data_IF_984478789121
#
_entry.id   IF_984478789121
#
_cell.length_a   1.000
_cell.length_b   1.000
_cell.length_c   1.000
_cell.angle_alpha   90.00
_cell.angle_beta   90.00
_cell.angle_gamma   90.00
#
_symmetry.space_group_name_H-M   'P 1'
#
loop_
_entity.id
_entity.type
_entity.pdbx_description
1 polymer ?
#
# COMPACT_ATOMS: atom_id res chain seq x y z
N UNK A 1 -11.02 -6.99 10.83
CA UNK A 1 -10.70 -8.19 9.58
C UNK A 1 -9.78 -9.12 10.49
N UNK A 2 -9.80 -10.69 10.47
CA UNK A 2 -9.45 -11.09 10.82
C UNK A 2 -7.57 -10.84 9.68
N UNK A 3 -6.72 -11.63 10.21
CA UNK A 3 -5.02 -11.33 9.66
C UNK A 3 -5.38 -12.28 8.26
N UNK A 4 -6.18 -13.63 8.33
CA UNK A 4 -6.02 -13.89 7.00
C UNK A 4 -6.74 -13.85 5.58
N UNK A 5 -8.02 -12.82 6.20
CA UNK A 5 -8.99 -11.75 5.38
C UNK A 5 -7.96 -11.13 4.76
N UNK A 6 -7.09 -9.98 5.85
CA UNK A 6 -6.29 -9.06 5.25
C UNK A 6 -5.32 -9.48 4.07
N UNK A 7 -4.92 -10.38 4.46
CA UNK A 7 -3.42 -10.51 3.37
C UNK A 7 -4.27 -10.80 2.53
N UNK A 8 -5.34 -12.00 2.28
CA UNK A 8 -6.28 -12.28 1.23
C UNK A 8 -6.38 -11.09 0.19
N UNK A 9 -7.04 -10.09 0.63
CA UNK A 9 -7.21 -8.80 0.12
C UNK A 9 -6.27 -7.73 -0.46
N UNK A 10 -4.93 -7.98 0.46
CA UNK A 10 -3.70 -7.40 0.24
C UNK A 10 -3.31 -7.97 -1.38
N UNK A 11 -3.16 -9.22 -1.04
CA UNK A 11 -2.62 -10.01 -2.39
C UNK A 11 -3.72 -9.61 -3.43
N UNK A 12 -4.96 -9.70 -3.49
CA UNK A 12 -6.05 -9.14 -4.34
C UNK A 12 -5.41 -7.62 -4.96
N UNK A 13 -5.20 -6.41 -4.04
CA UNK A 13 -4.90 -5.19 -4.64
C UNK A 13 -3.40 -5.47 -5.08
N UNK A 14 -2.50 -6.20 -4.73
CA UNK A 14 -1.22 -6.49 -5.65
C UNK A 14 -1.64 -7.36 -7.01
N UNK A 15 -2.08 -8.29 -7.19
CA UNK A 15 -2.72 -8.68 -7.91
C UNK A 15 -3.41 -8.36 -9.45
N UNK A 16 -4.15 -6.89 -9.12
CA UNK A 16 -4.84 -6.39 -9.90
C UNK A 16 -4.47 -4.94 -10.06
N UNK A 17 -3.78 -4.47 -9.49
CA UNK A 17 -3.27 -2.71 -8.85
C UNK A 17 -4.31 -2.12 -8.44
N UNK A 18 -5.55 -2.76 -8.43
CA UNK A 18 -7.17 -2.01 -7.79
C UNK A 18 -6.62 -1.59 -6.37
N UNK A 19 -6.90 -0.69 -6.00
CA UNK A 19 -6.30 -0.10 -4.66
C UNK A 19 -7.70 0.38 -3.82
N UNK A 20 -8.77 0.31 -4.58
CA UNK A 20 -10.01 0.63 -4.04
C UNK A 20 -10.63 0.05 -2.88
N UNK A 21 -9.98 -0.79 -2.37
CA UNK A 21 -9.64 -1.48 -1.10
C UNK A 21 -9.19 -1.59 0.03
N UNK A 22 -7.93 -0.72 0.06
CA UNK A 22 -6.94 -0.30 0.33
C UNK A 22 -7.43 0.05 1.73
N UNK A 23 -8.12 1.42 1.68
CA UNK A 23 -8.75 2.13 2.94
C UNK A 23 -9.18 0.72 3.87
N UNK A 24 -9.84 -0.28 3.39
CA UNK A 24 -10.12 -1.70 4.12
C UNK A 24 -8.85 -1.87 5.39
N UNK A 25 -8.05 -1.67 4.48
CA UNK A 25 -6.52 -2.97 5.14
C UNK A 25 -6.03 -1.60 6.63
N UNK A 26 -5.49 -0.18 5.88
CA UNK A 26 -5.21 0.75 7.23
C UNK A 26 -6.07 1.11 7.99
N UNK A 27 -5.08 0.75 9.28
CA UNK A 27 -5.66 0.84 10.51
C UNK A 27 -6.04 2.77 10.58
N UNK A 28 -6.24 3.73 11.34
CA UNK A 28 -6.71 4.99 11.80
C UNK A 28 -5.48 5.83 12.30
N UNK A 29 -4.64 4.87 13.05
CA UNK A 29 -3.23 5.34 13.83
C UNK A 29 -2.07 4.71 12.96
N UNK A 30 -2.06 4.30 11.53
CA UNK A 30 -1.19 3.51 10.99
C UNK A 30 -0.33 3.94 10.82
N UNK A 31 1.28 3.96 10.66
CA UNK A 31 2.63 4.73 10.83
C UNK A 31 3.12 3.95 9.23
N UNK A 32 3.52 4.97 8.34
CA UNK A 32 4.23 4.39 7.36
C UNK A 32 5.40 4.99 6.96
N UNK A 33 6.89 4.36 7.11
CA UNK A 33 8.28 4.66 7.38
C UNK A 33 8.54 4.19 5.58
N UNK A 34 9.21 5.50 4.66
CA UNK A 34 9.55 5.32 3.93
C UNK A 34 11.57 5.34 3.98
N UNK A 35 12.13 4.45 3.13
CA UNK A 35 13.44 4.41 3.03
C UNK A 35 14.02 5.70 2.53
N UNK A 36 12.93 6.60 1.68
CA UNK A 36 13.57 8.21 1.03
C UNK A 36 12.81 8.87 2.01
N UNK A 37 11.98 9.10 2.62
CA UNK A 37 11.50 9.93 3.25
C UNK A 37 11.62 9.18 4.73
N UNK A 38 12.68 10.08 5.32
CA UNK A 38 12.72 9.73 6.61
C UNK A 38 12.02 10.57 8.23
N UNK A 39 11.31 10.68 7.33
CA UNK A 39 10.29 10.79 8.78
C UNK A 39 9.20 10.05 8.78
N UNK A 40 8.67 9.59 9.77
CA UNK A 40 7.29 8.68 9.73
C UNK A 40 6.08 9.65 9.22
N UNK A 41 5.14 8.67 8.39
CA UNK A 41 3.64 9.43 8.19
C UNK A 41 2.75 8.28 8.41
N UNK A 42 2.22 9.61 9.72
CA UNK A 42 1.46 8.97 10.78
C UNK A 42 -0.12 9.53 10.17
N UNK A 43 -1.40 8.71 10.14
CA UNK A 43 -2.19 8.38 10.04
C UNK A 43 -3.24 7.99 8.55
N UNK A 44 -3.91 7.34 8.86
CA UNK A 44 -4.69 6.78 7.72
C UNK A 44 -4.97 7.47 6.29
N UNK A 45 -4.88 8.56 6.41
CA UNK A 45 -5.15 9.54 5.10
C UNK A 45 -3.81 9.54 4.39
N UNK A 46 -2.77 9.61 5.06
CA UNK A 46 -1.66 10.36 4.51
C UNK A 46 -1.04 8.80 4.19
N UNK A 47 -0.61 7.56 5.30
CA UNK A 47 -0.01 6.46 4.24
C UNK A 47 -0.85 5.90 3.53
N UNK A 48 -2.63 5.65 3.16
CA UNK A 48 -3.47 5.06 2.07
C UNK A 48 -2.78 6.25 0.79
N UNK A 49 -2.31 7.55 0.90
CA UNK A 49 -1.89 8.33 -0.34
C UNK A 49 0.04 8.06 -0.90
N UNK A 50 0.71 7.23 0.28
CA UNK A 50 2.16 6.85 -0.13
C UNK A 50 1.79 5.29 -0.78
N UNK A 51 1.09 4.62 -0.41
CA UNK A 51 0.37 3.17 -0.55
C UNK A 51 -0.46 2.92 -2.20
N UNK A 52 -0.97 4.81 -2.43
CA UNK A 52 -1.67 4.27 -3.50
C UNK A 52 -0.68 4.78 -4.73
N UNK A 53 0.12 5.69 -4.31
CA UNK A 53 0.83 6.24 -4.95
C UNK A 53 2.48 5.24 -5.60
N UNK A 54 2.35 4.50 -4.63
CA UNK A 54 3.70 3.14 -4.68
C UNK A 54 2.80 2.11 -5.84
N UNK A 55 1.81 1.94 -5.96
CA UNK A 55 1.17 1.44 -6.46
C UNK A 55 1.07 1.45 -8.02
N UNK A 56 0.97 2.93 -8.17
CA UNK A 56 0.78 3.41 -9.22
C UNK A 56 2.40 3.01 -10.43
N UNK A 57 3.51 3.29 -9.64
CA UNK A 57 4.80 3.26 -9.87
C UNK A 57 5.29 1.51 -10.05
N UNK A 58 4.74 0.96 -9.43
CA UNK A 58 5.56 -0.27 -8.88
C UNK A 58 4.56 -1.70 -9.57
N UNK A 59 2.99 -1.20 -9.90
CA UNK A 59 2.03 -2.29 -10.28
C UNK A 59 1.43 -2.19 -11.79
N UNK A 60 1.83 -1.46 -12.56
CA UNK A 60 2.06 -1.19 -13.56
C UNK A 60 3.11 -2.24 -14.52
N UNK A 61 2.50 -1.97 -16.23
CA UNK A 61 3.31 -2.96 -16.90
C UNK A 61 4.65 -2.94 -17.02
N UNK A 62 5.34 -1.60 -17.15
CA UNK A 62 6.60 -1.03 -17.50
C UNK A 62 7.48 -1.13 -16.55
N UNK A 63 6.68 -1.18 -15.08
CA UNK A 63 8.32 -1.58 -14.32
C UNK A 63 8.62 -3.15 -14.00
N UNK A 64 9.81 -2.99 -13.93
CA UNK A 64 10.99 -4.22 -13.98
C UNK A 64 11.77 -4.20 -13.00
N UNK A 65 12.28 -5.02 -11.96
CA UNK A 65 13.42 -5.08 -11.22
C UNK A 65 14.69 -5.50 -12.38
N UNK A 66 15.62 -4.57 -12.01
CA UNK A 66 17.15 -4.91 -12.64
C UNK A 66 17.90 -5.83 -11.45
N UNK A 67 18.41 -6.87 -12.02
CA UNK A 67 19.84 -7.35 -11.13
C UNK A 67 20.56 -6.69 -11.16
#
# INVERSE_FOLDING_TARGET
MNMACALTVWHNIVRTGDVSTLNTLIADDAVFYSPVVHTPQVGKAIVGKYLTAAATVLLNESFHYVP
#
